data_IF_503170850045
#
_entry.id   IF_503170850045
#
_cell.length_a   1.000
_cell.length_b   1.000
_cell.length_c   1.000
_cell.angle_alpha   90.00
_cell.angle_beta   90.00
_cell.angle_gamma   90.00
#
_symmetry.space_group_name_H-M   'P 1'
#
loop_
_entity.id
_entity.type
_entity.pdbx_description
1 polymer ?
#
# COMPACT_ATOMS: atom_id res chain seq x y z
N UNK A 1 -27.12 -18.74 -15.84
CA UNK A 1 -27.59 -17.71 -14.54
C UNK A 1 -25.93 -17.64 -13.49
N UNK A 2 -25.46 -16.92 -14.04
CA UNK A 2 -23.96 -16.28 -12.90
C UNK A 2 -24.93 -16.18 -11.31
N UNK A 3 -24.51 -17.04 -10.16
CA UNK A 3 -24.83 -16.61 -9.16
C UNK A 3 -24.10 -14.88 -8.84
N UNK A 4 -25.07 -14.17 -8.68
CA UNK A 4 -24.81 -12.50 -7.94
C UNK A 4 -23.64 -12.88 -7.41
N UNK A 5 -22.01 -12.94 -7.30
CA UNK A 5 -21.31 -13.23 -6.05
C UNK A 5 -21.13 -11.56 -5.94
N UNK A 6 -21.66 -11.06 -4.65
CA UNK A 6 -21.41 -10.03 -4.22
C UNK A 6 -19.95 -9.43 -4.39
N UNK A 7 -19.75 -8.54 -5.45
CA UNK A 7 -18.31 -7.86 -5.83
C UNK A 7 -17.52 -7.49 -4.29
N UNK A 8 -18.74 -7.05 -3.87
CA UNK A 8 -18.10 -6.32 -2.01
C UNK A 8 -18.48 -7.47 -1.33
N UNK A 9 -17.38 -7.64 -0.42
CA UNK A 9 -17.99 -8.62 0.87
C UNK A 9 -18.62 -7.87 1.84
N UNK A 10 -19.86 -8.88 1.95
CA UNK A 10 -20.02 -7.73 3.54
C UNK A 10 -19.58 -7.52 4.23
N UNK A 11 -20.08 -6.31 4.91
CA UNK A 11 -19.76 -6.00 6.74
C UNK A 11 -19.43 -7.52 7.61
N UNK A 12 -20.01 -8.35 7.74
CA UNK A 12 -19.68 -9.58 8.38
C UNK A 12 -18.47 -10.30 7.34
N UNK A 13 -18.95 -10.92 6.85
CA UNK A 13 -17.42 -11.67 5.59
C UNK A 13 -16.20 -10.95 6.17
N UNK A 14 -16.17 -9.21 5.79
CA UNK A 14 -15.02 -9.03 5.76
C UNK A 14 -14.34 -9.05 7.28
N UNK A 15 -15.03 -8.75 8.29
CA UNK A 15 -14.72 -8.48 9.73
C UNK A 15 -14.24 -9.79 10.33
N UNK A 16 -14.97 -10.91 9.81
CA UNK A 16 -14.28 -12.58 10.03
C UNK A 16 -13.00 -12.72 9.34
N UNK A 17 -12.49 -11.80 7.95
CA UNK A 17 -11.67 -11.76 7.36
C UNK A 17 -10.47 -11.29 7.79
N UNK A 18 -10.52 -10.19 8.87
CA UNK A 18 -9.82 -9.28 9.30
C UNK A 18 -9.29 -10.31 10.54
N UNK A 19 -10.52 -10.37 11.19
CA UNK A 19 -9.89 -11.03 12.27
C UNK A 19 -9.24 -12.67 12.33
N UNK A 20 -8.91 -13.10 10.92
CA UNK A 20 -8.48 -14.50 10.58
C UNK A 20 -7.62 -14.13 10.29
N UNK A 21 -6.89 -13.23 9.44
CA UNK A 21 -6.03 -12.80 8.98
C UNK A 21 -4.86 -12.39 10.48
N UNK A 22 -5.13 -11.49 11.42
CA UNK A 22 -4.90 -11.31 12.64
C UNK A 22 -4.21 -12.60 13.12
N UNK A 23 -4.87 -13.70 12.96
CA UNK A 23 -4.51 -15.26 13.95
C UNK A 23 -3.41 -15.66 13.07
N UNK A 24 -2.22 -15.92 14.12
CA UNK A 24 -1.18 -16.30 13.55
C UNK A 24 -0.94 -17.51 12.78
N UNK A 25 -2.30 -18.66 13.58
CA UNK A 25 -2.15 -19.90 13.30
C UNK A 25 -2.99 -20.12 11.34
N UNK A 26 -3.75 -19.11 11.80
CA UNK A 26 -4.66 -19.57 10.61
C UNK A 26 -4.44 -19.22 9.48
N UNK A 27 -5.09 -19.60 8.06
CA UNK A 27 -4.91 -19.48 6.66
C UNK A 27 -4.96 -17.61 6.45
N UNK A 28 -4.39 -17.35 5.65
CA UNK A 28 -4.63 -15.97 5.06
C UNK A 28 -5.23 -15.80 3.52
N UNK A 29 -5.54 -14.48 2.64
CA UNK A 29 -5.76 -14.79 2.09
C UNK A 29 -5.21 -14.27 0.61
N UNK A 30 -4.76 -14.32 -0.50
CA UNK A 30 -4.53 -13.49 -1.43
C UNK A 30 -5.64 -13.39 -2.67
N UNK A 31 -5.99 -11.93 -2.75
CA UNK A 31 -7.10 -12.05 -3.52
C UNK A 31 -8.09 -12.71 -2.76
N UNK A 32 -8.98 -13.35 -3.36
CA UNK A 32 -10.28 -13.56 -2.91
C UNK A 32 -9.56 -15.72 -2.28
N UNK A 33 -8.29 -15.93 -3.29
CA UNK A 33 -8.52 -17.43 -2.92
C UNK A 33 -7.51 -17.49 -1.66
N UNK A 34 -7.88 -18.29 -0.71
CA UNK A 34 -7.28 -18.59 0.63
C UNK A 34 -6.48 -19.53 0.67
N UNK A 35 -5.00 -19.04 1.33
CA UNK A 35 -3.73 -19.69 1.20
C UNK A 35 -2.93 -20.02 2.44
N UNK A 36 -1.92 -20.74 2.96
CA UNK A 36 -1.26 -20.78 4.14
C UNK A 36 -0.51 -19.29 4.17
N UNK A 37 -0.14 -18.76 5.44
CA UNK A 37 0.68 -17.68 5.59
C UNK A 37 2.05 -17.51 4.88
N UNK A 38 2.45 -18.80 4.82
CA UNK A 38 3.81 -19.10 4.12
C UNK A 38 3.79 -18.58 2.44
N UNK A 39 2.49 -19.55 2.29
CA UNK A 39 2.65 -19.30 0.69
C UNK A 39 2.03 -17.80 0.14
N UNK A 40 1.90 -16.94 0.96
CA UNK A 40 0.98 -15.64 0.74
C UNK A 40 2.73 -14.64 0.19
N UNK A 41 3.48 -14.96 1.11
CA UNK A 41 4.59 -13.88 0.92
C UNK A 41 5.03 -14.25 -0.36
N UNK A 42 5.56 -15.77 -0.89
CA UNK A 42 5.90 -16.19 -1.77
C UNK A 42 5.19 -15.77 -3.34
N UNK A 43 3.83 -16.24 -3.15
CA UNK A 43 2.84 -15.52 -4.08
C UNK A 43 3.21 -13.77 -4.82
N UNK A 44 3.57 -13.03 -3.37
CA UNK A 44 3.43 -12.05 -3.67
C UNK A 44 4.78 -11.59 -4.14
N UNK A 45 5.43 -11.88 -3.67
CA UNK A 45 7.25 -11.60 -4.45
C UNK A 45 6.62 -12.53 -5.49
N UNK A 46 6.80 -13.82 -6.34
CA UNK A 46 6.30 -13.81 -7.43
C UNK A 46 5.34 -13.04 -8.29
N UNK A 47 4.67 -12.34 -8.02
CA UNK A 47 3.57 -11.32 -8.53
C UNK A 47 3.95 -10.29 -8.78
N UNK A 48 4.66 -9.38 -7.97
CA UNK A 48 5.64 -8.16 -8.09
C UNK A 48 6.91 -8.47 -9.16
N UNK A 49 6.95 -9.62 -8.89
CA UNK A 49 8.63 -9.73 -9.60
C UNK A 49 7.84 -10.06 -11.15
N UNK A 50 6.81 -10.42 -11.24
CA UNK A 50 6.57 -10.62 -13.00
C UNK A 50 6.00 -8.96 -13.12
N UNK A 51 5.21 -8.63 -12.68
CA UNK A 51 4.94 -7.06 -13.30
C UNK A 51 5.96 -6.10 -12.69
N UNK A 52 7.11 -6.21 -12.56
CA UNK A 52 8.18 -5.19 -12.11
C UNK A 52 8.32 -3.88 -12.94
N UNK A 53 9.07 -5.12 -14.47
CA UNK A 53 9.53 -3.98 -15.59
C UNK A 53 8.28 -3.45 -15.99
N UNK A 54 6.94 -3.17 -15.99
CA UNK A 54 6.34 -2.30 -16.96
C UNK A 54 4.73 -2.13 -15.47
N UNK A 55 5.56 -1.81 -14.00
CA UNK A 55 4.95 -1.83 -12.94
C UNK A 55 4.00 -0.20 -13.14
N UNK A 56 5.19 1.11 -13.29
CA UNK A 56 4.95 2.49 -12.97
C UNK A 56 4.02 2.56 -14.09
N UNK A 57 4.25 2.44 -15.27
CA UNK A 57 3.67 2.34 -16.87
C UNK A 57 2.35 1.53 -16.54
N UNK A 58 2.12 0.57 -15.95
CA UNK A 58 1.12 0.00 -15.90
C UNK A 58 -0.39 1.02 -14.87
N UNK A 59 0.47 0.98 -14.25
CA UNK A 59 0.25 1.97 -12.73
C UNK A 59 -0.60 3.45 -13.06
N UNK A 60 0.12 3.78 -14.16
CA UNK A 60 -0.21 5.56 -14.47
C UNK A 60 -1.08 4.78 -16.04
N UNK A 61 -1.41 4.01 -16.50
CA UNK A 61 -2.28 3.30 -17.69
C UNK A 61 -3.83 3.40 -16.94
N UNK A 62 -3.61 2.10 -15.96
CA UNK A 62 -4.85 2.06 -15.22
C UNK A 62 -5.52 2.90 -14.41
N UNK A 63 -4.48 3.63 -14.00
CA UNK A 63 -5.49 4.81 -13.29
C UNK A 63 -5.89 6.11 -14.21
N UNK A 64 -5.51 6.44 -15.39
CA UNK A 64 -5.17 7.53 -16.21
C UNK A 64 -4.65 8.63 -15.77
N UNK A 65 -3.18 8.19 -15.00
CA UNK A 65 -2.49 8.86 -14.15
C UNK A 65 -2.80 9.62 -12.85
N UNK A 66 -3.78 9.66 -12.63
CA UNK A 66 -4.95 10.39 -11.09
C UNK A 66 -3.51 9.81 -9.89
N UNK A 67 -2.97 8.40 -9.93
CA UNK A 67 -2.26 8.00 -8.69
C UNK A 67 -1.53 8.77 -8.39
N UNK A 68 -0.42 9.65 -9.69
CA UNK A 68 0.57 10.66 -9.32
C UNK A 68 -0.68 11.50 -8.04
N UNK A 69 -1.39 12.06 -8.42
CA UNK A 69 -1.84 13.23 -7.64
C UNK A 69 -2.19 12.46 -6.60
N UNK A 70 -2.69 11.52 -6.32
CA UNK A 70 -3.03 10.92 -4.84
C UNK A 70 -2.09 10.97 -4.10
N UNK A 71 -0.57 10.36 -4.86
CA UNK A 71 0.47 10.18 -3.78
C UNK A 71 1.15 11.58 -3.52
N UNK A 72 0.81 12.52 -4.63
CA UNK A 72 1.60 13.64 -4.23
C UNK A 72 0.60 14.93 -2.91
N UNK A 73 -0.48 14.16 -2.86
CA UNK A 73 -1.80 14.71 -1.89
C UNK A 73 -1.38 14.06 -0.46
N UNK A 74 -1.13 12.62 -0.50
CA UNK A 74 -0.39 12.14 0.83
C UNK A 74 0.76 12.53 1.07
N UNK A 75 1.84 12.98 0.76
CA UNK A 75 2.95 13.05 0.87
C UNK A 75 3.14 15.14 1.67
N UNK A 76 1.81 15.10 0.77
CA UNK A 76 1.54 16.81 0.86
C UNK A 76 0.80 16.56 2.68
N UNK A 77 -0.16 15.94 2.67
CA UNK A 77 -0.76 16.10 3.77
C UNK A 77 0.00 15.56 5.33
N UNK A 78 1.27 14.92 5.03
CA UNK A 78 2.10 14.27 6.30
C UNK A 78 2.85 15.72 6.75
N UNK A 79 2.81 16.64 6.09
CA UNK A 79 3.54 18.01 6.21
C UNK A 79 4.74 18.03 6.84
N UNK A 80 5.89 17.52 6.19
CA UNK A 80 7.21 16.83 6.53
C UNK A 80 8.03 18.08 6.83
N UNK A 81 8.70 17.87 7.74
CA UNK A 81 9.79 18.91 8.07
C UNK A 81 11.30 18.65 7.66
N UNK A 82 11.87 20.12 7.33
CA UNK A 82 13.31 19.87 6.83
C UNK A 82 14.07 18.68 8.02
N UNK A 83 14.94 17.94 7.35
CA UNK A 83 15.84 16.86 8.50
C UNK A 83 15.01 15.80 8.60
N UNK A 84 13.28 15.22 8.60
CA UNK A 84 12.74 14.40 8.92
C UNK A 84 13.72 12.95 8.45
N UNK A 85 13.63 12.05 9.24
CA UNK A 85 14.26 10.76 8.54
C UNK A 85 13.12 9.33 8.42
N UNK A 86 13.15 9.66 7.27
CA UNK A 86 10.80 8.29 6.88
C UNK A 86 11.42 7.43 6.50
N UNK A 87 10.67 6.68 6.90
CA UNK A 87 10.27 5.15 6.39
C UNK A 87 9.24 5.04 5.56
N UNK A 88 9.59 4.71 4.06
CA UNK A 88 8.80 4.09 3.01
C UNK A 88 8.24 2.89 3.19
N UNK A 89 7.71 2.04 3.33
CA UNK A 89 6.80 0.67 3.59
C UNK A 89 6.66 0.22 2.68
N UNK A 90 6.90 -0.58 2.10
CA UNK A 90 6.33 -1.38 0.69
C UNK A 90 6.87 -0.78 -0.59
N UNK A 91 7.79 0.22 0.03
CA UNK A 91 8.05 1.36 -1.44
C UNK A 91 8.53 1.21 -2.31
N UNK A 92 8.65 0.06 -2.55
CA UNK A 92 8.85 -0.16 -4.31
C UNK A 92 9.47 0.14 -4.85
N UNK A 93 9.20 0.99 -6.46
CA UNK A 93 9.64 1.78 -7.05
C UNK A 93 10.04 3.18 -6.93
N UNK A 94 10.01 3.42 -5.17
CA UNK A 94 10.43 4.64 -4.29
C UNK A 94 9.63 5.78 -4.89
N UNK A 95 7.95 6.31 -5.74
CA UNK A 95 7.35 7.06 -6.03
C UNK A 95 7.39 7.81 -4.74
N UNK A 96 6.72 7.21 -3.27
CA UNK A 96 6.45 8.55 -2.39
C UNK A 96 7.67 8.99 -1.87
N UNK A 97 8.69 8.01 -1.48
CA UNK A 97 10.23 8.28 -1.20
C UNK A 97 10.94 9.45 -2.10
N UNK A 98 10.76 9.58 -3.37
CA UNK A 98 10.86 10.65 -4.13
C UNK A 98 10.19 12.07 -3.71
N UNK A 99 8.96 11.84 -3.23
CA UNK A 99 8.15 12.93 -3.26
C UNK A 99 8.92 13.80 -2.16
N UNK A 100 8.43 12.62 -0.86
CA UNK A 100 9.51 13.06 1.02
C UNK A 100 10.58 13.75 0.53
N UNK A 101 11.46 13.24 -0.10
CA UNK A 101 13.04 13.35 -0.52
C UNK A 101 13.10 15.12 -0.96
N UNK A 102 11.87 15.57 -1.40
CA UNK A 102 11.92 16.71 -1.90
C UNK A 102 11.52 17.63 -0.47
N UNK A 103 10.73 17.65 -0.16
CA UNK A 103 10.20 18.28 1.06
C UNK A 103 10.98 18.22 2.32
N UNK A 104 12.12 16.94 2.57
CA UNK A 104 12.87 17.38 3.87
C UNK A 104 14.17 17.52 3.98
N UNK A 105 14.82 18.22 2.47
CA UNK A 105 15.89 19.58 2.59
C UNK A 105 17.17 18.44 2.48
N UNK A 106 18.01 18.77 2.61
CA UNK A 106 19.46 17.99 2.58
C UNK A 106 20.09 17.37 3.84
N UNK A 107 18.97 17.71 4.81
CA UNK A 107 19.72 16.68 6.20
C UNK A 107 18.83 15.67 6.54
N UNK A 108 18.00 15.76 5.68
CA UNK A 108 16.74 14.58 6.00
C UNK A 108 17.03 13.48 4.91
N UNK A 109 16.64 12.49 4.97
CA UNK A 109 16.37 11.18 4.63
C UNK A 109 15.48 10.19 4.41
N UNK A 110 15.90 9.48 3.10
CA UNK A 110 13.92 8.62 3.49
C UNK A 110 14.71 7.08 2.96
N UNK A 111 14.01 5.86 3.70
CA UNK A 111 14.59 4.69 3.55
C UNK A 111 13.20 4.26 2.90
N UNK A 112 13.36 3.45 1.95
CA UNK A 112 12.64 2.38 1.00
C UNK A 112 13.24 0.99 1.20
N UNK A 113 11.48 0.53 1.78
CA UNK A 113 11.93 -0.90 2.45
C UNK A 113 10.96 -1.69 1.90
N UNK A 114 11.39 -2.68 1.44
CA UNK A 114 10.60 -3.84 0.66
C UNK A 114 10.75 -4.90 0.49
N UNK A 115 9.75 -5.86 0.38
CA UNK A 115 10.46 -7.47 0.78
C UNK A 115 10.81 -7.72 -0.74
N UNK A 116 10.92 -7.12 -2.08
CA UNK A 116 10.90 -7.77 -2.77
C UNK A 116 11.87 -6.84 -3.87
N UNK A 117 13.14 -7.34 -4.26
CA UNK A 117 14.29 -7.41 -4.51
C UNK A 117 14.18 -6.83 -6.10
N UNK A 118 12.76 -7.14 -7.07
CA UNK A 118 13.40 -6.78 -8.23
C UNK A 118 12.56 -5.11 -8.46
N UNK A 119 11.59 -5.29 -7.32
CA UNK A 119 10.68 -3.28 -7.25
C UNK A 119 11.77 -2.83 -6.77
N UNK A 120 13.02 -3.17 -5.70
CA UNK A 120 14.16 -2.27 -4.93
C UNK A 120 14.78 -2.20 -6.46
N UNK A 121 14.94 -2.79 -7.29
CA UNK A 121 16.33 -2.84 -8.03
C UNK A 121 15.62 -1.87 -9.23
N UNK A 122 14.11 -1.43 -9.58
CA UNK A 122 13.48 -0.70 -10.69
C UNK A 122 13.52 0.48 -9.72
N UNK A 123 13.40 0.71 -8.69
CA UNK A 123 13.24 2.30 -7.84
C UNK A 123 14.96 2.63 -7.98
N UNK A 124 15.83 2.07 -7.78
CA UNK A 124 17.30 2.44 -7.79
C UNK A 124 17.24 2.45 -9.27
N UNK A 125 17.46 2.00 -9.88
CA UNK A 125 17.43 2.62 -11.40
C UNK A 125 16.45 3.86 -11.51
N UNK A 126 15.68 4.08 -11.50
CA UNK A 126 14.46 5.50 -11.62
C UNK A 126 15.18 6.44 -10.83
N UNK A 127 15.72 6.29 -9.36
CA UNK A 127 16.06 7.49 -8.71
C UNK A 127 17.48 7.76 -8.96
N UNK A 128 18.35 7.13 -9.41
CA UNK A 128 19.99 6.78 -9.95
C UNK A 128 20.65 8.05 -10.29
N UNK A 129 19.50 9.20 -11.38
CA UNK A 129 20.04 10.13 -11.94
C UNK A 129 19.44 11.75 -11.77
N UNK A 130 18.92 11.33 -10.45
CA UNK A 130 17.89 12.78 -9.78
C UNK A 130 18.64 12.84 -8.73
N UNK A 131 18.26 14.70 -8.12
CA UNK A 131 19.25 15.12 -7.67
C UNK A 131 19.15 14.54 -5.85
N UNK A 132 18.16 14.02 -5.96
CA UNK A 132 17.24 13.86 -4.83
C UNK A 132 18.13 12.39 -3.97
N UNK A 133 18.70 11.25 -5.21
CA UNK A 133 19.36 10.28 -5.22
C UNK A 133 20.23 9.82 -3.56
N UNK A 134 21.31 11.07 -3.21
CA UNK A 134 21.64 10.85 -2.12
C UNK A 134 20.69 11.07 -0.63
N UNK A 135 19.60 11.06 -0.70
CA UNK A 135 18.66 11.19 0.06
C UNK A 135 18.02 10.01 0.43
N UNK A 136 18.34 9.22 -0.60
CA UNK A 136 16.76 7.84 -0.42
C UNK A 136 17.36 6.45 0.07
N UNK A 137 17.72 6.01 0.43
CA UNK A 137 18.27 4.60 0.77
C UNK A 137 17.63 3.52 0.24
N UNK A 138 18.20 2.40 0.53
CA UNK A 138 17.40 1.19 -0.12
C UNK A 138 17.48 -0.32 1.24
N UNK A 139 16.68 -0.67 1.68
CA UNK A 139 17.07 -1.63 2.50
C UNK A 139 15.56 -3.03 2.27
N UNK A 140 16.32 -4.10 2.00
CA UNK A 140 15.62 -5.52 1.87
C UNK A 140 14.78 -5.89 3.27
N UNK A 141 13.76 -6.24 3.49
CA UNK A 141 12.75 -6.64 4.78
C UNK A 141 11.74 -6.68 4.56
N UNK A 142 11.15 -7.61 5.28
CA UNK A 142 9.75 -7.67 5.54
C UNK A 142 9.19 -6.49 6.70
N UNK A 143 7.77 -6.13 6.19
CA UNK A 143 7.17 -5.41 7.02
C UNK A 143 6.55 -5.59 8.50
N UNK A 144 6.47 -6.92 8.47
CA UNK A 144 6.10 -7.19 9.64
C UNK A 144 7.25 -7.79 10.49
N UNK A 145 8.52 -7.41 10.03
CA UNK A 145 9.78 -7.64 11.27
C UNK A 145 10.64 -6.47 10.57
N UNK A 146 10.29 -5.20 11.19
CA UNK A 146 11.25 -4.25 10.47
C UNK A 146 12.17 -3.93 10.90
N UNK A 147 13.69 -4.04 10.50
CA UNK A 147 15.01 -4.14 10.94
C UNK A 147 15.45 -2.89 11.59
N UNK A 148 14.66 -2.28 11.82
CA UNK A 148 15.11 -0.70 12.93
C UNK A 148 14.85 -0.94 14.13
N UNK A 149 15.42 -0.35 14.71
CA UNK A 149 15.14 0.33 16.43
C UNK A 149 13.94 0.94 16.40
N UNK A 150 13.14 0.62 18.03
CA UNK A 150 12.23 1.68 18.26
C UNK A 150 12.36 3.46 18.14
N UNK A 151 11.24 3.82 17.79
CA UNK A 151 11.82 5.47 17.88
C UNK A 151 12.85 5.96 16.70
N UNK A 152 13.18 5.51 15.76
CA UNK A 152 13.93 5.74 14.79
C UNK A 152 13.82 6.98 13.67
N UNK A 153 12.14 6.69 13.63
CA UNK A 153 12.00 7.72 12.49
C UNK A 153 11.05 8.53 12.80
N UNK A 154 11.01 10.13 12.22
CA UNK A 154 10.25 10.87 12.46
C UNK A 154 8.99 11.14 11.95
N UNK A 155 8.68 10.02 10.68
CA UNK A 155 7.54 9.25 9.71
C UNK A 155 7.61 8.27 9.26
N UNK A 156 6.55 7.52 8.69
CA UNK A 156 6.57 6.03 8.38
C UNK A 156 5.36 6.36 7.12
N UNK A 157 5.50 5.77 6.07
CA UNK A 157 4.82 5.49 5.01
C UNK A 157 4.12 4.12 4.32
N UNK A 158 3.39 4.49 3.61
CA UNK A 158 2.99 3.28 3.08
C UNK A 158 2.02 3.97 1.58
N UNK A 159 2.17 3.34 0.72
CA UNK A 159 1.41 3.68 0.06
C UNK A 159 1.26 2.19 -1.01
N UNK A 160 -0.46 1.93 -1.38
CA UNK A 160 -0.69 0.73 -2.05
C UNK A 160 0.31 -0.51 -1.70
N UNK A 161 0.64 -0.86 -0.85
CA UNK A 161 1.27 -1.78 -0.63
C UNK A 161 0.81 -2.80 0.61
N UNK A 162 0.00 -2.15 1.47
CA UNK A 162 0.18 -2.81 3.11
C UNK A 162 -1.15 -4.05 2.65
N UNK A 163 -1.79 -3.90 2.06
CA UNK A 163 -2.83 -4.93 1.65
C UNK A 163 -2.61 -6.06 1.04
N UNK A 164 -1.35 -6.45 0.57
CA UNK A 164 -0.48 -7.50 0.08
C UNK A 164 0.44 -8.02 1.52
N UNK A 165 0.64 -7.63 2.65
CA UNK A 165 1.36 -7.76 4.03
C UNK A 165 0.63 -9.13 4.38
N UNK A 166 0.71 -10.31 5.12
CA UNK A 166 0.53 -11.39 5.42
C UNK A 166 -0.35 -10.85 6.60
N UNK A 167 0.56 -10.08 7.50
CA UNK A 167 -0.44 -9.86 8.30
C UNK A 167 -0.11 -8.20 8.68
N UNK A 168 -1.65 -7.67 8.28
CA UNK A 168 -1.54 -6.04 8.19
C UNK A 168 -1.19 -5.62 8.91
N UNK A 169 -2.08 -6.29 10.57
CA UNK A 169 -2.24 -5.64 12.09
C UNK A 169 -0.44 -5.29 12.03
N UNK A 170 0.04 -6.46 12.05
CA UNK A 170 1.49 -6.49 12.50
C UNK A 170 2.38 -5.41 11.50
N UNK A 171 2.38 -5.32 10.31
CA UNK A 171 2.96 -4.37 9.57
C UNK A 171 2.71 -2.54 10.42
N UNK A 172 1.65 -2.79 10.62
CA UNK A 172 1.34 -1.59 11.42
C UNK A 172 1.72 -1.13 12.47
N UNK A 173 1.53 -2.32 13.14
CA UNK A 173 2.55 -2.28 14.71
C UNK A 173 4.14 -2.19 14.56
N UNK A 174 4.49 -2.80 13.35
CA UNK A 174 6.27 -2.51 13.33
C UNK A 174 6.13 -0.94 13.00
N UNK A 175 5.42 -0.63 11.93
CA UNK A 175 5.84 1.14 12.05
C UNK A 175 5.26 1.99 12.85
N UNK A 176 4.11 1.48 13.76
CA UNK A 176 4.19 2.38 15.04
C UNK A 176 5.27 2.28 15.75
N UNK A 177 5.99 0.81 15.98
CA UNK A 177 7.25 0.74 17.08
C UNK A 177 8.47 1.64 16.79
N UNK A 178 9.09 1.53 15.18
CA UNK A 178 10.17 2.61 14.98
C UNK A 178 9.49 3.79 15.00
N UNK A 179 8.30 4.20 14.82
CA UNK A 179 8.03 5.65 15.19
C UNK A 179 8.59 6.16 16.24
N UNK A 180 9.07 7.41 16.08
CA UNK A 180 9.75 8.29 17.25
C UNK A 180 8.07 8.98 17.83
N UNK A 181 7.84 9.39 19.34
CA UNK A 181 6.88 9.82 20.22
C UNK A 181 6.25 11.38 19.31
N UNK A 182 5.31 11.39 18.81
CA UNK A 182 4.69 12.48 17.97
C UNK A 182 4.73 12.06 16.74
N UNK A 183 5.71 11.24 16.10
CA UNK A 183 6.12 10.80 15.03
C UNK A 183 4.53 10.61 14.04
N UNK A 184 4.64 11.10 12.80
CA UNK A 184 3.56 10.90 11.97
C UNK A 184 3.73 9.51 11.08
N UNK A 185 2.44 8.84 10.59
CA UNK A 185 2.22 7.51 10.12
C UNK A 185 1.23 7.97 8.86
N UNK A 186 1.07 7.17 7.65
CA UNK A 186 0.65 7.80 6.61
C UNK A 186 0.21 6.36 5.72
N UNK A 187 -1.45 6.03 5.50
CA UNK A 187 -1.17 4.99 4.90
C UNK A 187 -1.81 5.23 3.80
N UNK A 188 -1.82 5.43 2.26
CA UNK A 188 -2.16 5.84 0.68
C UNK A 188 -2.74 3.94 0.73
N UNK A 189 -4.08 3.91 0.42
CA UNK A 189 -5.15 2.90 -0.46
C UNK A 189 -5.99 3.03 -0.89
N UNK A 190 -6.17 1.72 -1.51
CA UNK A 190 -7.73 1.49 -2.52
C UNK A 190 -9.07 1.56 -1.54
N UNK A 191 -9.94 1.70 -1.98
CA UNK A 191 -10.76 1.57 -1.56
C UNK A 191 -12.59 1.48 -1.78
N UNK A 192 -13.40 1.12 -1.48
CA UNK A 192 -15.02 1.13 -2.18
C UNK A 192 -15.45 2.54 -2.31
N UNK A 193 -15.96 2.54 -3.17
CA UNK A 193 -16.56 4.11 -4.26
C UNK A 193 -17.60 4.57 -3.14
N UNK A 194 -17.88 5.92 -2.90
CA UNK A 194 -18.87 5.88 -1.91
C UNK A 194 -20.42 5.60 -2.68
N UNK A 195 -20.12 6.24 -4.34
CA UNK A 195 -21.21 6.96 -4.87
C UNK A 195 -21.82 5.55 -5.38
N UNK A 196 -22.81 4.57 -5.03
CA UNK A 196 -23.24 3.67 -5.88
C UNK A 196 -23.07 3.48 -7.74
N UNK A 197 -23.58 4.40 -8.33
CA UNK A 197 -23.56 4.44 -9.33
C UNK A 197 -22.11 3.93 -10.65
N UNK A 198 -21.16 4.93 -9.82
CA UNK A 198 -19.70 5.36 -10.14
C UNK A 198 -19.07 3.75 -9.38
N UNK A 199 -19.22 3.46 -8.73
CA UNK A 199 -18.97 1.75 -7.75
C UNK A 199 -19.08 0.64 -9.04
N UNK A 200 -20.50 0.25 -9.63
CA UNK A 200 -20.67 -0.55 -10.57
C UNK A 200 -20.31 0.07 -11.90
N UNK A 201 -19.21 1.18 -12.27
CA UNK A 201 -18.92 1.46 -13.42
C UNK A 201 -17.43 0.85 -13.37
N UNK A 202 -16.73 1.52 -11.51
CA UNK A 202 -15.60 1.07 -11.62
C UNK A 202 -15.19 -0.57 -11.05
N UNK A 203 -16.64 -0.79 -11.02
CA UNK A 203 -16.85 -3.15 -11.19
C UNK A 203 -16.47 -3.19 -12.34
N UNK A 204 -17.48 -2.96 -13.54
CA UNK A 204 -17.00 -3.25 -14.62
C UNK A 204 -14.99 -2.92 -14.71
N UNK A 205 -15.35 -1.49 -14.96
CA UNK A 205 -13.43 -1.32 -15.16
C UNK A 205 -12.58 -2.33 -14.54
N UNK A 206 -12.85 -2.61 -13.28
CA UNK A 206 -11.87 -3.36 -12.49
C UNK A 206 -11.80 -4.69 -13.12
N UNK A 207 -12.75 -5.37 -13.06
CA UNK A 207 -13.20 -6.67 -13.55
C UNK A 207 -12.85 -7.30 -14.61
N UNK A 208 -12.92 -6.54 -15.79
CA UNK A 208 -13.00 -6.39 -16.96
C UNK A 208 -11.95 -6.17 -17.90
N UNK A 209 -11.71 -4.36 -17.84
CA UNK A 209 -10.81 -4.10 -18.60
C UNK A 209 -9.56 -4.04 -18.10
N UNK A 210 -9.69 -3.93 -16.63
CA UNK A 210 -8.03 -4.26 -15.98
C UNK A 210 -7.28 -5.32 -16.39
N UNK A 211 -8.17 -6.72 -16.30
CA UNK A 211 -7.62 -7.43 -16.73
C UNK A 211 -7.04 -8.11 -18.31
N UNK A 212 -8.06 -7.47 -18.14
CA UNK A 212 -8.18 -7.22 -20.39
C UNK A 212 -6.43 -6.83 -20.61
N UNK A 213 -6.81 -5.63 -20.43
CA UNK A 213 -5.47 -4.47 -20.95
C UNK A 213 -3.92 -5.08 -19.65
N UNK A 214 -3.83 -5.79 -19.11
CA UNK A 214 -2.78 -6.62 -18.07
C UNK A 214 -2.37 -7.79 -19.02
N UNK A 215 -3.19 -8.38 -19.81
CA UNK A 215 -2.90 -9.33 -20.35
C UNK A 215 -2.17 -8.66 -21.95
N UNK A 216 -2.61 -8.24 -22.30
CA UNK A 216 -2.25 -7.38 -23.25
C UNK A 216 -1.03 -6.59 -23.58
N UNK A 217 -0.69 -5.54 -22.34
CA UNK A 217 0.01 -5.22 -22.43
C UNK A 217 1.56 -5.84 -21.42
N UNK A 218 1.20 -5.98 -20.40
CA UNK A 218 2.09 -7.08 -19.81
C UNK A 218 1.87 -8.46 -19.48
N UNK A 219 1.33 -8.83 -20.48
CA UNK A 219 1.34 -10.83 -20.42
C UNK A 219 1.04 -11.12 -19.22
N UNK A 220 -0.22 -10.55 -18.66
CA UNK A 220 -0.45 -11.40 -17.27
C UNK A 220 -1.77 -10.83 -17.05
N UNK A 221 -2.77 -11.73 -17.09
CA UNK A 221 -4.11 -11.65 -16.71
C UNK A 221 -4.70 -11.52 -15.25
N UNK A 222 -3.62 -12.67 -14.82
CA UNK A 222 -3.39 -12.93 -13.44
C UNK A 222 -3.32 -11.73 -12.35
N UNK A 223 -2.32 -11.44 -12.92
CA UNK A 223 -2.07 -10.38 -12.09
C UNK A 223 -2.83 -8.97 -11.71
N UNK A 224 -3.23 -8.96 -12.65
CA UNK A 224 -4.44 -7.73 -12.97
C UNK A 224 -5.65 -8.24 -12.40
N UNK A 225 -5.99 -9.38 -12.29
CA UNK A 225 -7.56 -9.39 -11.49
C UNK A 225 -7.21 -9.81 -10.03
N UNK A 226 -5.95 -10.21 -9.88
CA UNK A 226 -5.61 -10.11 -8.54
C UNK A 226 -5.81 -8.96 -7.86
N UNK A 227 -5.15 -7.62 -8.49
CA UNK A 227 -5.46 -6.19 -8.24
C UNK A 227 -6.86 -5.98 -7.41
N UNK A 228 -8.10 -5.80 -8.11
CA UNK A 228 -9.55 -5.90 -7.44
C UNK A 228 -9.71 -6.66 -6.38
N UNK A 229 -9.60 -7.75 -6.30
CA UNK A 229 -9.85 -8.51 -5.16
C UNK A 229 -9.31 -8.19 -4.30
N UNK A 230 -7.98 -7.71 -4.62
CA UNK A 230 -7.09 -7.44 -3.48
C UNK A 230 -7.85 -6.37 -2.62
N UNK A 231 -7.99 -5.48 -3.20
CA UNK A 231 -8.72 -3.81 -2.91
C UNK A 231 -9.89 -4.56 -2.21
N UNK A 232 -11.06 -5.42 -2.55
CA UNK A 232 -12.06 -5.69 -1.92
C UNK A 232 -11.81 -6.36 -0.98
N UNK A 233 -10.59 -7.20 -0.20
CA UNK A 233 -10.37 -7.72 0.81
C UNK A 233 -9.99 -6.68 1.90
N UNK A 234 -9.33 -5.46 1.32
CA UNK A 234 -8.73 -4.80 2.46
C UNK A 234 -9.86 -3.76 3.41
N UNK A 235 -9.55 -3.19 4.52
CA UNK A 235 -10.38 -3.08 5.48
C UNK A 235 -11.35 -2.00 5.18
N UNK A 236 -12.36 -1.21 5.57
CA UNK A 236 -13.05 0.38 5.06
C UNK A 236 -12.26 1.37 5.46
N UNK A 237 -12.10 2.19 5.42
CA UNK A 237 -11.64 3.40 6.57
C UNK A 237 -12.25 3.98 7.29
N UNK A 238 -13.23 3.63 8.13
CA UNK A 238 -13.31 3.40 9.41
C UNK A 238 -12.80 1.93 10.50
N UNK A 239 -12.82 1.22 9.67
CA UNK A 239 -12.18 -0.11 10.28
C UNK A 239 -10.61 -0.10 9.99
N UNK A 240 -10.12 0.58 9.21
CA UNK A 240 -8.63 0.81 9.55
C UNK A 240 -8.32 1.73 10.11
N UNK A 241 -8.93 3.09 10.59
CA UNK A 241 -9.21 3.90 11.56
C UNK A 241 -8.93 3.33 12.99
N UNK A 242 -10.22 2.61 13.24
CA UNK A 242 -10.24 1.69 14.08
C UNK A 242 -8.89 0.64 14.67
N UNK A 243 -8.32 -0.17 13.52
CA UNK A 243 -7.69 -0.83 13.91
C UNK A 243 -6.34 -0.17 14.21
N UNK A 244 -5.85 1.05 13.86
CA UNK A 244 -5.13 2.52 13.91
C UNK A 244 -4.89 2.52 15.58
N UNK A 245 -6.17 2.90 15.44
CA UNK A 245 -6.46 3.18 17.39
C UNK A 245 -6.46 2.48 18.46
N UNK A 246 -6.67 1.00 18.12
CA UNK A 246 -5.91 -0.13 18.71
C UNK A 246 -4.75 -0.76 19.19
N UNK A 247 -3.69 -0.47 18.07
CA UNK A 247 -2.47 -0.36 18.22
C UNK A 247 -1.85 1.22 18.49
N UNK A 248 -2.54 1.89 18.97
CA UNK A 248 -2.10 2.61 20.03
C UNK A 248 -1.78 4.03 19.40
N UNK A 249 -2.03 4.57 17.76
CA UNK A 249 -2.04 5.34 17.34
C UNK A 249 -3.27 6.71 17.62
N UNK A 250 -3.03 7.85 17.94
CA UNK A 250 -3.68 8.85 18.17
C UNK A 250 -3.90 9.87 16.78
N UNK A 251 -5.21 10.79 17.10
CA UNK A 251 -5.47 11.73 15.74
C UNK A 251 -5.43 10.91 14.65
N UNK A 252 -6.12 9.65 14.73
CA UNK A 252 -6.48 8.80 13.10
C UNK A 252 -7.30 9.68 12.43
N UNK A 253 -7.24 9.94 11.34
CA UNK A 253 -7.88 10.66 10.60
C UNK A 253 -7.86 10.27 8.85
N UNK A 254 -9.04 10.28 8.28
CA UNK A 254 -8.73 10.10 6.73
C UNK A 254 -9.17 11.02 5.88
N UNK A 255 -9.06 11.28 4.63
CA UNK A 255 -9.23 11.55 3.12
C UNK A 255 -10.10 10.63 2.31
N UNK A 256 -10.84 10.90 1.53
CA UNK A 256 -11.45 9.89 0.36
C UNK A 256 -10.87 11.20 -0.63
N UNK A 257 -10.15 10.07 -1.49
CA UNK A 257 -9.99 10.38 -2.61
C UNK A 257 -10.62 10.10 -4.19
N UNK A 258 -11.18 11.25 -5.04
CA UNK A 258 -11.92 10.39 -5.96
C UNK A 258 -12.86 9.30 -5.84
N UNK A 259 -13.87 10.61 -5.27
CA UNK A 259 -15.08 9.09 -4.52
C UNK A 259 -14.88 7.96 -4.05
N UNK A 260 -13.48 8.05 -2.90
CA UNK A 260 -13.03 6.99 -2.19
C UNK A 260 -12.71 5.41 -3.07
N UNK A 261 -12.13 5.67 -4.21
CA UNK A 261 -11.49 4.78 -5.10
C UNK A 261 -9.56 4.87 -4.12
N UNK A 262 -9.84 5.55 -3.90
CA UNK A 262 -7.95 6.26 -2.73
C UNK A 262 -8.13 6.81 -1.58
N UNK A 263 -8.03 6.06 -0.49
CA UNK A 263 -8.20 7.08 0.67
C UNK A 263 -7.02 7.33 1.43
N UNK A 264 -6.51 8.53 1.87
CA UNK A 264 -5.42 8.42 3.26
C UNK A 264 -5.75 8.80 4.08
N UNK A 265 -5.25 7.94 4.65
CA UNK A 265 -5.00 7.45 6.47
C UNK A 265 -4.00 8.38 6.87
N UNK A 266 -4.39 9.22 8.32
CA UNK A 266 -3.12 10.03 8.98
C UNK A 266 -3.12 10.02 10.43
N UNK A 267 -2.18 9.28 11.12
CA UNK A 267 -2.51 9.17 12.50
C UNK A 267 -0.91 9.52 12.99
N UNK A 268 -0.88 9.67 14.46
CA UNK A 268 0.18 10.11 15.28
C UNK A 268 0.53 9.22 16.18
N UNK A 269 1.56 8.83 16.67
CA UNK A 269 2.20 8.10 17.51
C UNK A 269 2.17 8.74 19.36
#
# INVERSE_FOLDING_TARGET
MLKKKEIWLDDQDRKEQLAESDNSVKPTYFGYERVARDHKRDRVIQHFNSVARHYDFMNSLLSFGIHHLWKRSAVKMMDLAPGDRILDVCGGTADLAMLAAKDIGTAGGVIVYDINRAMIQAGLHKVAHKDIAHRIGYVQGNAETISFPDMHFDATMVGFGIRNVTNMRKGFEEMFRVLKPGGKMMCLEFSKPTFAPFRWLYDIYSFYIMPFLGELIAGSRKAYTHLPESIRMFPLPDELSDMLTKIGFSQVSYRNLTNGIAVIHLAIK
#
